data_IF_872235510268
#
_entry.id   IF_872235510268
#
_cell.length_a   1.000
_cell.length_b   1.000
_cell.length_c   1.000
_cell.angle_alpha   90.00
_cell.angle_beta   90.00
_cell.angle_gamma   90.00
#
_symmetry.space_group_name_H-M   'P 1'
#
loop_
_entity.id
_entity.type
_entity.pdbx_description
1 polymer ?
#
# COMPACT_ATOMS: atom_id res chain seq x y z
N UNK A 1 0.45 22.89 7.61
CA UNK A 1 1.65 22.06 7.26
C UNK A 1 1.54 21.75 5.76
N UNK A 2 2.53 22.05 4.84
CA UNK A 2 2.49 21.41 3.28
C UNK A 2 2.76 20.55 3.36
N UNK A 3 1.73 19.89 2.42
CA UNK A 3 2.10 18.13 2.04
C UNK A 3 3.31 18.41 0.83
N UNK A 4 4.28 17.52 1.51
CA UNK A 4 5.77 17.46 0.52
C UNK A 4 5.16 17.23 -0.63
N UNK A 5 5.76 17.78 -1.47
CA UNK A 5 5.75 18.21 -3.50
C UNK A 5 5.49 16.79 -3.95
N UNK A 6 5.59 15.60 -2.98
CA UNK A 6 6.01 14.23 -3.85
C UNK A 6 4.78 13.36 -3.46
N UNK A 7 3.90 13.49 -3.14
CA UNK A 7 2.90 12.51 -2.19
C UNK A 7 2.19 12.05 -3.59
N UNK A 8 2.59 12.27 -5.24
CA UNK A 8 1.69 11.19 -6.27
C UNK A 8 2.86 10.72 -7.18
N UNK A 9 3.88 10.48 -6.57
CA UNK A 9 5.11 9.70 -7.64
C UNK A 9 5.15 8.30 -7.04
N UNK A 10 4.31 7.59 -8.10
CA UNK A 10 4.38 6.66 -8.03
C UNK A 10 5.43 5.91 -9.12
N UNK A 11 6.92 5.51 -8.20
CA UNK A 11 7.77 4.90 -8.73
C UNK A 11 7.70 3.92 -9.48
N UNK A 12 8.51 3.93 -10.89
CA UNK A 12 8.23 2.46 -11.63
C UNK A 12 8.50 0.82 -10.99
N UNK A 13 8.45 0.86 -9.49
CA UNK A 13 8.83 -0.44 -9.03
C UNK A 13 7.43 -0.41 -7.60
N UNK A 14 6.81 0.00 -8.24
CA UNK A 14 5.45 0.53 -7.00
C UNK A 14 4.47 0.56 -7.42
N UNK A 15 3.26 0.27 -6.93
CA UNK A 15 1.78 0.55 -7.08
C UNK A 15 0.97 0.76 -6.03
N UNK A 16 0.22 2.06 -5.82
CA UNK A 16 -0.21 2.55 -4.85
C UNK A 16 -1.59 2.94 -4.93
N UNK A 17 -2.76 2.78 -4.22
CA UNK A 17 -4.33 2.61 -3.72
C UNK A 17 -4.77 3.24 -2.84
N UNK A 18 -5.52 3.90 -3.16
CA UNK A 18 -6.15 5.03 -1.80
C UNK A 18 -7.36 3.70 -1.19
N UNK A 19 -7.40 3.44 0.38
CA UNK A 19 -7.83 2.91 1.03
C UNK A 19 -9.09 3.39 2.06
N UNK A 20 -10.23 3.29 2.40
CA UNK A 20 -10.66 3.86 3.46
C UNK A 20 -9.90 3.79 4.71
N UNK A 21 -10.20 4.17 6.04
CA UNK A 21 -9.84 4.44 7.62
C UNK A 21 -9.93 3.16 8.05
N UNK A 22 -11.19 2.24 7.72
CA UNK A 22 -11.39 1.24 8.21
C UNK A 22 -10.53 -0.11 7.42
N UNK A 23 -10.27 0.10 6.21
CA UNK A 23 -9.38 -0.45 5.40
C UNK A 23 -7.82 -0.55 5.72
N UNK A 24 -7.41 0.58 6.03
CA UNK A 24 -6.46 1.20 6.58
C UNK A 24 -6.01 0.52 7.54
N UNK A 25 -7.09 0.75 8.83
CA UNK A 25 -6.72 0.37 10.11
C UNK A 25 -6.76 -1.44 10.09
N UNK A 26 -7.07 -1.99 9.27
CA UNK A 26 -7.21 -3.98 8.71
C UNK A 26 -5.56 -3.91 8.44
N UNK A 27 -5.46 -2.92 7.78
CA UNK A 27 -3.95 -3.02 7.33
C UNK A 27 -2.41 -3.18 7.64
N UNK A 28 -2.69 -1.73 8.71
CA UNK A 28 -1.56 -1.75 8.81
C UNK A 28 -0.73 -2.30 10.45
N UNK A 29 -1.30 -3.55 11.00
CA UNK A 29 -0.99 -4.83 11.16
C UNK A 29 0.71 -5.41 10.49
N UNK A 30 -0.18 -5.34 9.12
CA UNK A 30 1.06 -5.95 8.22
C UNK A 30 1.50 -4.67 7.08
N UNK A 31 2.14 -3.91 7.80
CA UNK A 31 3.51 -3.41 7.50
C UNK A 31 4.33 -4.45 6.96
N UNK A 32 5.14 -4.25 6.12
CA UNK A 32 6.61 -5.17 5.61
C UNK A 32 5.70 -6.85 5.22
N UNK A 33 4.55 -7.09 5.28
CA UNK A 33 4.20 -8.36 4.89
C UNK A 33 4.22 -8.14 3.03
N UNK A 34 4.49 -9.48 2.50
CA UNK A 34 4.37 -10.14 1.30
C UNK A 34 2.94 -10.26 0.50
N UNK A 35 2.75 -9.17 -0.52
CA UNK A 35 0.94 -9.50 -1.32
C UNK A 35 1.52 -9.65 -2.90
N UNK A 36 0.96 -9.97 -3.71
CA UNK A 36 0.37 -9.81 -4.75
C UNK A 36 -0.31 -9.28 -5.24
N UNK A 37 -0.06 -7.94 -6.32
CA UNK A 37 -0.83 -6.61 -6.93
C UNK A 37 -0.32 -6.73 -8.21
N UNK A 38 -1.50 -7.22 -9.06
CA UNK A 38 -1.55 -6.94 -10.83
C UNK A 38 0.14 -8.31 -11.11
N UNK A 39 -0.45 -9.22 -10.36
CA UNK A 39 0.09 -10.32 -10.54
C UNK A 39 1.58 -10.57 -10.24
N UNK A 40 2.08 -9.42 -9.74
CA UNK A 40 3.44 -9.01 -8.93
C UNK A 40 3.26 -9.64 -7.55
N UNK A 41 4.30 -9.79 -7.12
CA UNK A 41 4.79 -9.93 -5.66
C UNK A 41 5.42 -8.49 -5.47
N UNK A 42 4.62 -8.20 -4.03
CA UNK A 42 5.23 -6.74 -3.83
C UNK A 42 4.78 -6.67 -1.79
N UNK A 43 5.72 -5.58 -1.65
CA UNK A 43 6.00 -5.70 -0.02
C UNK A 43 4.34 -4.67 0.26
N UNK A 44 3.85 -4.84 1.36
CA UNK A 44 2.77 -3.81 1.99
C UNK A 44 3.64 -2.38 2.74
N UNK A 45 3.60 -1.38 2.19
CA UNK A 45 4.40 0.11 3.22
C UNK A 45 2.69 0.32 4.34
N UNK A 46 2.57 0.63 4.95
CA UNK A 46 1.80 1.98 5.83
C UNK A 46 2.16 2.58 7.16
N UNK A 47 3.78 2.17 7.36
CA UNK A 47 4.38 2.47 8.49
C UNK A 47 3.88 4.57 8.55
N UNK A 48 3.63 4.81 7.14
CA UNK A 48 3.53 6.36 6.58
C UNK A 48 1.82 6.83 7.59
N UNK A 49 0.93 5.99 7.87
CA UNK A 49 -0.42 5.96 8.40
C UNK A 49 -0.02 6.12 9.99
N UNK A 50 0.71 5.63 10.88
CA UNK A 50 1.09 5.48 12.02
C UNK A 50 1.42 6.75 12.74
N UNK A 51 0.67 6.63 14.09
CA UNK A 51 -0.25 5.96 14.32
C UNK A 51 -1.67 6.21 13.70
N UNK A 52 -2.57 5.73 13.62
CA UNK A 52 -3.61 5.68 12.61
C UNK A 52 -4.84 6.65 12.95
N UNK A 53 -5.38 6.52 14.32
CA UNK A 53 -5.95 7.42 15.04
C UNK A 53 -5.65 8.69 14.93
N UNK A 54 -4.37 9.27 14.75
CA UNK A 54 -4.17 10.77 14.17
C UNK A 54 -3.68 11.14 12.48
N UNK A 55 -3.36 10.97 12.00
CA UNK A 55 -3.72 10.17 10.66
C UNK A 55 -5.29 11.14 9.68
N UNK A 56 -5.23 12.06 9.40
CA UNK A 56 -6.18 13.21 8.67
C UNK A 56 -6.46 12.78 6.95
N UNK A 57 -5.21 11.53 6.76
CA UNK A 57 -6.14 11.00 4.92
C UNK A 57 -5.35 12.13 3.95
N UNK A 58 -5.45 11.34 2.95
CA UNK A 58 -5.35 9.90 2.23
C UNK A 58 -4.76 9.03 2.77
N UNK A 59 -5.54 7.70 3.13
CA UNK A 59 -4.45 6.62 3.24
C UNK A 59 -4.33 5.66 2.20
N UNK A 60 -3.04 6.11 1.75
CA UNK A 60 -2.51 5.56 0.27
C UNK A 60 -1.58 4.58 0.86
N UNK A 61 -2.12 3.46 0.55
CA UNK A 61 -1.47 2.40 0.14
C UNK A 61 -0.40 1.85 -0.57
N UNK A 62 0.93 1.84 -0.36
CA UNK A 62 1.99 1.65 -0.70
C UNK A 62 2.47 0.21 -1.04
N UNK A 63 2.61 -0.50 -2.57
CA UNK A 63 3.08 -1.99 -2.67
C UNK A 63 3.95 -1.39 -3.54
N UNK A 64 5.07 -1.60 -2.78
CA UNK A 64 6.47 -2.27 -3.29
C UNK A 64 7.10 -3.82 -4.31
N UNK A 65 7.42 -3.56 -5.33
CA UNK A 65 7.86 -4.51 -6.09
C UNK A 65 9.40 -5.21 -5.87
N UNK A 66 9.86 -4.67 -4.86
CA UNK A 66 11.78 -4.89 -4.71
C UNK A 66 11.91 -5.74 -3.67
N UNK A 67 12.72 -6.35 -3.33
CA UNK A 67 13.23 -7.46 -2.01
C UNK A 67 12.14 -8.33 -1.62
N UNK A 68 10.81 -8.25 -1.82
CA UNK A 68 9.47 -9.01 -1.32
C UNK A 68 9.86 -10.37 -0.90
N UNK A 69 11.03 -11.08 -1.44
CA UNK A 69 11.25 -12.98 -1.14
C UNK A 69 11.55 -12.70 0.44
N UNK A 70 12.29 -11.49 1.27
CA UNK A 70 13.27 -11.27 2.37
C UNK A 70 11.56 -11.14 3.77
N UNK A 71 10.42 -10.91 3.06
CA UNK A 71 9.46 -10.30 3.98
C UNK A 71 8.23 -11.83 4.02
N UNK A 72 7.93 -11.36 5.23
CA UNK A 72 6.48 -13.50 5.61
C UNK A 72 5.57 -12.63 4.81
N UNK A 73 4.96 -13.46 4.39
CA UNK A 73 3.70 -13.10 3.25
C UNK A 73 2.28 -12.84 4.12
N UNK A 74 1.55 -12.10 3.66
CA UNK A 74 0.12 -11.99 4.54
C UNK A 74 -0.97 -13.00 4.64
N UNK A 75 -1.76 -12.76 5.19
CA UNK A 75 -2.17 -13.79 5.22
C UNK A 75 -3.57 -14.06 4.27
N UNK A 76 -4.51 -15.26 4.19
CA UNK A 76 -5.28 -14.89 3.10
C UNK A 76 -6.29 -13.50 3.28
N UNK A 77 -7.09 -13.22 4.07
CA UNK A 77 -7.88 -12.34 4.09
C UNK A 77 -7.30 -10.69 3.65
N UNK A 78 -6.03 -10.47 4.17
CA UNK A 78 -5.14 -9.42 3.57
C UNK A 78 -5.27 -9.37 2.07
N UNK A 79 -4.50 -10.59 1.61
CA UNK A 79 -4.59 -10.79 0.19
C UNK A 79 -5.53 -10.59 -0.88
N UNK A 80 -6.90 -11.16 0.17
CA UNK A 80 -8.45 -10.27 -0.11
C UNK A 80 -8.95 -8.60 -0.10
N UNK A 81 -8.82 -8.41 0.66
CA UNK A 81 -8.65 -6.79 0.96
C UNK A 81 -7.62 -6.31 0.12
N UNK A 82 -6.44 -6.73 0.03
CA UNK A 82 -5.86 -5.76 -1.25
C UNK A 82 -6.20 -6.13 -2.89
N UNK A 83 -6.62 -7.23 -3.07
CA UNK A 83 -7.09 -7.79 -4.50
C UNK A 83 -8.65 -6.58 -4.59
N UNK A 84 -9.27 -5.92 -3.39
CA UNK A 84 -10.51 -5.35 -4.10
C UNK A 84 -10.04 -3.87 -3.86
N UNK A 85 -8.78 -3.60 -3.82
CA UNK A 85 -8.07 -2.39 -4.06
C UNK A 85 -8.19 -2.05 -5.35
N UNK A 86 -7.96 -0.63 -5.82
CA UNK A 86 -7.99 0.01 -6.97
C UNK A 86 -6.41 0.32 -7.36
N UNK A 87 -5.43 -0.38 -7.58
CA UNK A 87 -4.13 0.30 -7.54
C UNK A 87 -3.79 0.53 -9.02
N UNK A 88 -2.77 1.80 -8.86
CA UNK A 88 -2.47 2.60 -9.84
C UNK A 88 -0.82 2.28 -10.25
N UNK A 89 -0.38 2.39 -10.91
CA UNK A 89 1.14 1.93 -11.38
C UNK A 89 1.32 3.69 -12.39
N UNK A 90 2.69 3.57 -12.04
CA UNK A 90 3.52 5.04 -12.92
C UNK A 90 2.81 4.43 -14.26
N UNK A 91 2.45 5.12 -15.38
CA UNK A 91 2.70 4.87 -16.91
C UNK A 91 1.11 4.11 -16.96
N UNK A 92 0.22 4.12 -16.03
CA UNK A 92 -1.40 3.72 -16.64
C UNK A 92 -2.27 5.40 -17.19
N UNK A 93 -2.79 4.81 -17.56
CA UNK A 93 -3.94 6.21 -17.65
C UNK A 93 -4.81 6.25 -16.81
N UNK A 94 -5.34 7.42 -16.66
CA UNK A 94 -6.51 8.08 -15.31
C UNK A 94 -7.76 7.20 -15.94
#
# INVERSE_FOLDING_TARGET
MTRPPNFNQIHPNQATAICTQVQAKQLINYDHHRVTVLEKMGVLLTYEWMPIEEHIGPFVLTVVFHHADAHPPAPDEIQTLVNGLKFQVRGQPR
#
